data_IF_728011294702
#
_entry.id   IF_728011294702
#
_cell.length_a   1.000
_cell.length_b   1.000
_cell.length_c   1.000
_cell.angle_alpha   90.00
_cell.angle_beta   90.00
_cell.angle_gamma   90.00
#
_symmetry.space_group_name_H-M   'P 1'
#
loop_
_entity.id
_entity.type
_entity.pdbx_description
1 polymer ?
#
# COMPACT_ATOMS: atom_id res chain seq x y z
N UNK A 1 14.58 -71.49 41.66
CA UNK A 1 13.84 -71.45 40.57
C UNK A 1 14.44 -71.32 39.03
N UNK A 2 14.29 -72.39 38.50
CA UNK A 2 14.67 -72.31 36.74
C UNK A 2 13.95 -72.07 36.22
N UNK A 3 13.97 -71.02 34.82
CA UNK A 3 12.92 -71.08 33.73
C UNK A 3 12.50 -72.66 33.34
N UNK A 4 11.95 -72.47 32.12
CA UNK A 4 11.41 -73.20 31.55
C UNK A 4 12.51 -73.73 30.52
N UNK A 5 13.55 -73.34 30.37
CA UNK A 5 14.96 -73.36 29.82
C UNK A 5 16.13 -74.31 30.47
N UNK A 6 15.89 -74.02 31.76
CA UNK A 6 17.11 -74.09 32.33
C UNK A 6 17.95 -73.48 33.01
N UNK A 7 17.91 -72.17 33.26
CA UNK A 7 18.76 -70.88 33.24
C UNK A 7 18.44 -70.87 34.71
N UNK A 8 19.49 -70.22 35.39
CA UNK A 8 19.55 -69.64 36.59
C UNK A 8 18.82 -68.14 36.13
N UNK A 9 17.66 -68.46 37.62
CA UNK A 9 17.35 -66.66 37.69
C UNK A 9 18.19 -65.67 38.30
N UNK A 10 18.77 -64.33 37.76
CA UNK A 10 19.50 -63.95 38.78
C UNK A 10 18.55 -63.19 40.06
N UNK A 11 18.70 -62.85 41.10
CA UNK A 11 18.22 -62.38 42.23
C UNK A 11 17.90 -61.04 41.73
N UNK A 12 16.29 -60.57 41.78
CA UNK A 12 16.16 -59.23 42.03
C UNK A 12 16.84 -58.41 43.17
N UNK A 13 17.58 -57.18 43.28
CA UNK A 13 17.97 -56.33 43.98
C UNK A 13 17.20 -55.62 43.44
N UNK A 14 16.22 -55.29 45.05
CA UNK A 14 15.63 -54.04 45.10
C UNK A 14 16.93 -52.33 44.69
N UNK A 15 16.55 -51.67 43.87
CA UNK A 15 16.71 -50.35 44.07
C UNK A 15 15.43 -49.27 44.64
N UNK A 16 15.66 -49.39 45.91
CA UNK A 16 15.10 -47.84 46.23
C UNK A 16 15.93 -47.15 45.54
N UNK A 17 15.28 -45.46 45.46
CA UNK A 17 15.94 -44.36 44.96
C UNK A 17 14.97 -43.55 43.69
N UNK A 18 14.27 -42.16 44.23
CA UNK A 18 13.70 -41.82 43.14
C UNK A 18 14.30 -41.13 41.74
N UNK A 19 14.68 -41.84 40.69
CA UNK A 19 14.55 -41.12 39.29
C UNK A 19 15.49 -39.79 38.83
N UNK A 20 16.68 -39.42 39.84
CA UNK A 20 17.56 -38.32 38.82
C UNK A 20 17.58 -37.81 37.46
N UNK A 21 17.42 -39.32 36.91
CA UNK A 21 17.49 -39.50 35.83
C UNK A 21 16.22 -38.80 34.56
N UNK A 22 14.62 -39.14 35.25
CA UNK A 22 13.99 -38.31 34.78
C UNK A 22 13.78 -37.44 34.75
N UNK A 23 14.16 -36.42 35.90
CA UNK A 23 13.90 -34.84 35.57
C UNK A 23 15.21 -34.45 35.27
N UNK A 24 16.08 -34.88 34.27
CA UNK A 24 17.18 -34.27 33.85
C UNK A 24 16.72 -34.49 31.76
N UNK A 25 15.79 -35.77 31.72
CA UNK A 25 15.30 -35.89 30.45
C UNK A 25 14.18 -34.91 30.12
N UNK A 26 12.82 -34.60 31.34
CA UNK A 26 12.18 -33.76 31.18
C UNK A 26 12.39 -32.29 30.99
N UNK A 27 13.85 -32.23 31.53
CA UNK A 27 14.27 -30.81 31.87
C UNK A 27 14.72 -30.65 30.28
N UNK A 28 15.50 -31.54 29.76
CA UNK A 28 16.14 -30.94 28.25
C UNK A 28 14.62 -30.80 27.38
N UNK A 29 13.81 -32.23 27.54
CA UNK A 29 12.82 -31.65 26.61
C UNK A 29 12.04 -30.64 26.15
N UNK A 30 11.57 -29.91 28.01
CA UNK A 30 11.07 -28.74 27.99
C UNK A 30 11.98 -27.69 27.41
N UNK A 31 12.94 -27.54 27.16
CA UNK A 31 14.26 -26.46 27.09
C UNK A 31 14.33 -26.38 25.52
N UNK A 32 14.30 -27.72 25.08
CA UNK A 32 13.85 -27.51 23.69
C UNK A 32 12.31 -27.16 22.87
N UNK A 33 11.73 -27.58 23.37
CA UNK A 33 10.41 -27.23 23.22
C UNK A 33 10.31 -25.34 23.40
N UNK A 34 10.61 -25.02 24.43
CA UNK A 34 10.78 -23.48 25.07
C UNK A 34 12.03 -23.17 23.58
N UNK A 35 12.92 -23.81 22.71
CA UNK A 35 13.42 -23.11 21.80
C UNK A 35 12.86 -23.17 20.47
N UNK A 36 11.97 -24.27 20.12
CA UNK A 36 11.22 -24.38 19.23
C UNK A 36 10.03 -23.18 18.75
N UNK A 37 9.28 -23.00 20.31
CA UNK A 37 8.20 -22.46 20.32
C UNK A 37 9.37 -20.73 20.20
N UNK A 38 10.25 -20.45 20.50
CA UNK A 38 10.65 -19.01 20.63
C UNK A 38 11.30 -18.95 19.01
N UNK A 39 12.06 -19.83 18.59
CA UNK A 39 12.16 -20.07 16.67
C UNK A 39 10.69 -19.68 16.30
N UNK A 40 10.00 -20.61 16.27
CA UNK A 40 8.82 -20.63 15.43
C UNK A 40 7.85 -18.93 15.88
N UNK A 41 7.81 -18.30 17.07
CA UNK A 41 7.66 -16.55 17.12
C UNK A 41 8.47 -15.65 16.38
N UNK A 42 9.76 -16.19 16.92
CA UNK A 42 10.70 -15.17 15.29
C UNK A 42 10.79 -15.10 13.99
N UNK A 43 10.86 -16.43 13.74
CA UNK A 43 10.26 -16.06 12.46
C UNK A 43 8.97 -15.97 12.11
N UNK A 44 7.52 -16.23 12.47
CA UNK A 44 6.90 -15.12 12.71
C UNK A 44 7.03 -13.72 12.59
N UNK A 45 7.50 -12.94 14.02
CA UNK A 45 7.85 -11.89 13.84
C UNK A 45 9.13 -11.03 12.81
N UNK A 46 9.39 -12.13 12.01
CA UNK A 46 10.57 -11.72 10.74
C UNK A 46 9.88 -11.75 9.64
N UNK A 47 8.68 -12.47 9.74
CA UNK A 47 7.96 -12.98 8.51
C UNK A 47 6.63 -11.62 8.20
N UNK A 48 6.38 -11.19 9.55
CA UNK A 48 5.55 -9.96 9.64
C UNK A 48 6.34 -9.03 9.27
N UNK A 49 7.22 -8.49 9.76
CA UNK A 49 8.25 -7.40 9.57
C UNK A 49 8.96 -7.25 8.19
N UNK A 50 9.07 -8.79 7.44
CA UNK A 50 9.33 -8.50 5.92
C UNK A 50 8.37 -8.23 4.82
N UNK A 51 6.86 -8.44 5.38
CA UNK A 51 5.56 -8.64 4.95
C UNK A 51 5.20 -6.96 4.68
N UNK A 52 5.43 -6.49 6.10
CA UNK A 52 5.31 -4.59 6.03
C UNK A 52 6.33 -3.82 5.96
N UNK A 53 7.76 -4.49 5.34
CA UNK A 53 8.57 -3.95 4.50
C UNK A 53 8.16 -4.02 3.44
N UNK A 54 7.87 -5.00 2.71
CA UNK A 54 7.53 -5.30 1.51
C UNK A 54 5.99 -4.51 0.98
N UNK A 55 5.25 -4.73 1.37
CA UNK A 55 3.99 -3.84 1.89
C UNK A 55 3.85 -2.33 1.76
N UNK A 56 5.59 -1.77 2.26
CA UNK A 56 5.95 -0.43 2.14
C UNK A 56 6.34 0.03 0.97
N UNK A 57 7.40 -0.72 0.70
CA UNK A 57 7.80 -1.12 -0.40
C UNK A 57 6.91 -0.92 -1.83
N UNK A 58 6.40 -2.17 -2.10
CA UNK A 58 5.54 -2.40 -2.90
C UNK A 58 4.66 -0.85 -3.19
N UNK A 59 4.01 0.06 -2.46
CA UNK A 59 3.50 1.26 -2.46
C UNK A 59 3.87 2.58 -2.45
N UNK A 60 5.21 2.32 -2.50
CA UNK A 60 6.28 3.37 -3.22
C UNK A 60 6.60 3.36 -4.35
N UNK A 61 6.63 2.37 -4.85
CA UNK A 61 6.84 1.80 -6.26
C UNK A 61 5.41 2.11 -6.80
N UNK A 62 4.13 2.26 -6.33
CA UNK A 62 3.01 2.45 -7.21
C UNK A 62 2.52 3.29 -8.32
N UNK A 63 2.62 3.39 -9.42
CA UNK A 63 2.29 4.23 -10.74
C UNK A 63 0.85 4.46 -10.61
N UNK A 64 0.44 5.01 -11.15
CA UNK A 64 -0.51 5.80 -11.36
C UNK A 64 -0.26 6.37 -13.22
N UNK A 65 -1.51 6.24 -13.88
CA UNK A 65 -1.79 6.69 -14.88
C UNK A 65 -2.26 7.70 -14.82
N UNK A 66 -2.20 9.18 -15.00
CA UNK A 66 -2.30 10.38 -14.41
C UNK A 66 -2.80 11.18 -16.15
N UNK A 67 -4.05 11.66 -15.90
CA UNK A 67 -4.64 12.66 -16.78
C UNK A 67 -4.51 14.21 -16.53
N UNK A 68 -3.96 15.09 -16.81
CA UNK A 68 -3.55 16.55 -16.46
C UNK A 68 -4.02 17.09 -17.71
N UNK A 69 -4.73 18.44 -17.37
CA UNK A 69 -4.89 19.57 -18.43
C UNK A 69 -3.63 20.65 -18.69
N UNK A 70 -2.99 20.88 -19.51
CA UNK A 70 -1.65 21.29 -19.20
C UNK A 70 -1.78 22.88 -19.29
N UNK A 71 -2.81 23.35 -19.14
CA UNK A 71 -3.45 24.84 -18.89
C UNK A 71 -3.65 24.72 -17.37
N UNK A 72 -3.73 23.74 -16.11
CA UNK A 72 -3.59 23.40 -14.98
C UNK A 72 -2.50 23.37 -14.25
N UNK A 73 -1.19 24.10 -15.09
CA UNK A 73 0.14 24.07 -14.81
C UNK A 73 0.50 25.49 -14.60
N UNK A 74 1.21 26.18 -14.02
CA UNK A 74 2.17 27.02 -13.84
C UNK A 74 3.07 27.35 -15.07
N UNK A 75 3.53 25.48 -15.16
CA UNK A 75 4.60 25.20 -16.38
C UNK A 75 4.15 24.04 -16.79
N UNK A 76 3.90 24.41 -18.31
CA UNK A 76 3.42 22.91 -18.90
C UNK A 76 4.56 22.39 -19.35
N UNK A 77 5.79 22.77 -18.99
CA UNK A 77 7.19 21.95 -19.52
C UNK A 77 7.29 20.86 -18.56
N UNK A 78 6.54 21.49 -17.16
CA UNK A 78 6.94 20.53 -15.92
C UNK A 78 6.80 18.95 -16.45
N UNK A 79 5.95 18.82 -17.09
CA UNK A 79 5.49 17.29 -17.84
C UNK A 79 6.55 16.62 -18.29
N UNK A 80 7.52 17.12 -19.31
CA UNK A 80 8.25 16.64 -20.19
C UNK A 80 9.19 15.84 -19.48
N UNK A 81 9.58 15.83 -18.12
CA UNK A 81 10.33 15.02 -17.56
C UNK A 81 10.16 14.10 -17.55
N UNK A 82 7.95 13.14 -17.14
CA UNK A 82 7.68 12.34 -17.43
C UNK A 82 6.84 11.57 -17.97
N UNK A 83 7.76 12.24 -19.75
CA UNK A 83 7.48 11.52 -20.96
C UNK A 83 6.17 11.27 -21.31
N UNK A 84 5.46 12.55 -21.70
CA UNK A 84 3.66 12.78 -21.41
C UNK A 84 3.68 12.67 -22.82
N UNK A 85 2.03 12.01 -22.96
CA UNK A 85 1.68 11.45 -24.29
C UNK A 85 0.60 12.31 -23.90
N UNK A 86 0.21 13.20 -25.01
CA UNK A 86 -0.98 13.88 -25.31
C UNK A 86 -2.05 13.09 -25.50
N UNK A 87 -3.45 12.98 -25.39
CA UNK A 87 -4.53 12.35 -25.22
C UNK A 87 -5.51 13.62 -26.60
N UNK A 88 -6.28 14.66 -26.10
CA UNK A 88 -7.06 15.36 -26.74
C UNK A 88 -6.82 16.81 -26.42
N UNK A 89 -7.36 17.28 -27.77
CA UNK A 89 -7.30 19.18 -27.40
C UNK A 89 -8.56 19.77 -27.14
N UNK A 90 -8.33 20.73 -25.62
CA UNK A 90 -9.66 20.56 -25.41
C UNK A 90 -9.60 22.15 -25.70
N UNK A 91 -11.30 22.10 -26.03
CA UNK A 91 -11.33 23.50 -26.81
C UNK A 91 -11.25 24.84 -25.80
N UNK A 92 -11.41 24.72 -24.81
CA UNK A 92 -11.68 26.01 -23.86
C UNK A 92 -9.98 26.58 -24.22
N UNK A 93 -10.06 28.00 -24.51
CA UNK A 93 -8.89 28.30 -24.81
C UNK A 93 -7.90 28.77 -23.79
N UNK A 94 -7.98 28.33 -22.27
CA UNK A 94 -7.18 28.19 -21.62
C UNK A 94 -6.24 26.69 -21.46
N UNK A 95 -7.13 25.81 -21.40
CA UNK A 95 -6.99 24.22 -21.05
C UNK A 95 -5.70 23.51 -21.91
N UNK A 96 -5.87 23.80 -23.22
CA UNK A 96 -4.96 23.26 -24.26
C UNK A 96 -4.91 21.93 -24.24
N UNK A 97 -4.09 21.12 -24.05
CA UNK A 97 -3.91 19.52 -24.50
C UNK A 97 -4.33 18.68 -22.49
N UNK A 98 -5.31 17.85 -23.04
CA UNK A 98 -5.37 16.47 -21.96
C UNK A 98 -4.31 15.89 -22.44
N UNK A 99 -3.13 15.58 -21.15
CA UNK A 99 -1.42 14.82 -21.38
C UNK A 99 -1.94 13.65 -19.97
N UNK A 100 -1.59 12.53 -20.27
CA UNK A 100 -1.18 11.27 -19.81
C UNK A 100 0.26 11.16 -19.53
N UNK A 101 0.17 11.24 -18.23
CA UNK A 101 1.46 10.75 -17.44
C UNK A 101 1.57 9.47 -16.36
N UNK A 102 2.62 8.99 -16.29
CA UNK A 102 2.41 8.08 -15.39
C UNK A 102 4.11 8.57 -14.25
N UNK A 103 3.06 7.98 -12.89
CA UNK A 103 3.47 9.06 -11.68
C UNK A 103 3.48 8.22 -10.61
N UNK A 104 4.43 8.41 -9.68
CA UNK A 104 4.12 7.93 -8.36
C UNK A 104 3.75 8.73 -7.14
N UNK A 105 3.21 8.47 -5.95
CA UNK A 105 2.44 9.15 -5.07
C UNK A 105 3.31 10.55 -5.06
N UNK A 106 4.78 10.35 -4.65
CA UNK A 106 5.47 11.46 -4.36
C UNK A 106 5.88 12.35 -5.67
N UNK A 107 5.63 11.59 -7.18
CA UNK A 107 5.90 12.85 -8.26
C UNK A 107 4.33 13.42 -8.29
N UNK A 108 3.25 12.94 -8.16
CA UNK A 108 1.71 13.42 -7.92
C UNK A 108 2.13 14.60 -6.95
N UNK A 109 2.76 14.38 -5.72
CA UNK A 109 2.58 15.47 -5.02
C UNK A 109 3.68 17.13 -5.42
N UNK A 110 4.74 17.15 -6.41
CA UNK A 110 5.44 17.56 -7.03
C UNK A 110 4.63 18.14 -8.24
N UNK A 111 3.75 17.34 -8.89
CA UNK A 111 2.62 17.90 -9.67
C UNK A 111 2.06 18.31 -8.67
N UNK A 112 0.74 18.37 -7.92
CA UNK A 112 0.01 19.08 -7.56
C UNK A 112 1.05 20.77 -7.13
N UNK A 113 1.87 21.39 -6.57
CA UNK A 113 2.72 21.95 -6.31
C UNK A 113 2.85 23.14 -7.50
N UNK A 114 2.41 22.67 -8.52
CA UNK A 114 3.22 23.89 -9.98
C UNK A 114 1.48 23.48 -10.46
N UNK A 115 0.34 22.93 -9.82
CA UNK A 115 -0.49 23.29 -10.30
C UNK A 115 -0.81 24.94 -10.13
N UNK A 116 -1.88 25.58 -11.03
CA UNK A 116 -2.37 26.88 -10.75
C UNK A 116 -3.08 27.09 -9.67
N UNK A 117 -2.62 28.05 -9.02
CA UNK A 117 -3.63 28.45 -7.86
C UNK A 117 -5.28 28.09 -7.50
N UNK A 118 -5.74 27.23 -6.70
CA UNK A 118 -6.90 27.53 -6.97
C UNK A 118 -7.71 29.20 -7.00
N UNK A 119 -8.73 29.47 -7.46
CA UNK A 119 -9.29 31.15 -7.86
C UNK A 119 -7.99 31.97 -8.60
N UNK A 120 -7.26 31.55 -8.84
CA UNK A 120 -5.78 32.54 -9.71
C UNK A 120 -5.86 32.13 -11.13
N UNK A 121 -6.08 31.36 -11.83
CA UNK A 121 -5.95 30.51 -13.14
C UNK A 121 -7.69 29.87 -13.57
N UNK A 122 -7.32 29.07 -14.90
CA UNK A 122 -8.17 28.34 -15.30
C UNK A 122 -8.29 27.17 -14.40
N UNK A 123 -9.55 26.66 -14.56
CA UNK A 123 -9.81 25.15 -14.08
C UNK A 123 -9.41 24.57 -15.03
N UNK A 124 -9.22 23.05 -14.94
CA UNK A 124 -9.48 22.55 -13.49
C UNK A 124 -8.13 22.41 -12.77
N UNK A 125 -8.69 22.32 -11.12
CA UNK A 125 -7.36 22.43 -10.39
C UNK A 125 -7.46 21.15 -9.67
N UNK A 126 -7.45 20.41 -10.31
CA UNK A 126 -7.24 18.72 -9.74
C UNK A 126 -6.78 17.59 -11.09
N UNK A 127 -6.02 17.07 -10.95
CA UNK A 127 -5.96 15.60 -12.21
C UNK A 127 -6.26 14.32 -11.15
N UNK A 128 -6.86 13.68 -12.25
CA UNK A 128 -7.39 11.88 -11.77
C UNK A 128 -6.56 11.04 -12.86
N UNK A 129 -7.40 10.11 -12.49
CA UNK A 129 -6.30 8.56 -13.02
C UNK A 129 -6.44 7.43 -12.39
N UNK A 130 -5.82 6.16 -12.61
CA UNK A 130 -5.69 5.01 -12.33
C UNK A 130 -4.81 4.53 -12.08
N UNK A 131 -4.23 3.16 -11.36
CA UNK A 131 -3.20 2.63 -10.89
C UNK A 131 -2.95 2.02 -12.32
N UNK A 132 -1.70 1.53 -12.88
CA UNK A 132 -1.30 1.37 -13.54
C UNK A 132 -1.86 -0.47 -13.69
N UNK A 133 -1.44 -1.05 -12.31
CA UNK A 133 -1.66 -2.69 -12.52
C UNK A 133 -3.42 -2.63 -12.30
N UNK A 134 -3.82 -1.93 -11.95
CA UNK A 134 -4.97 -2.16 -11.26
C UNK A 134 -5.94 -1.07 -11.81
N UNK A 135 -6.46 -0.83 -12.96
CA UNK A 135 -7.63 -0.12 -13.38
C UNK A 135 -8.72 0.37 -12.48
N UNK A 136 -9.19 -0.53 -11.56
CA UNK A 136 -10.68 -0.44 -10.60
C UNK A 136 -9.58 0.41 -9.54
N UNK A 137 -8.91 0.51 -9.13
CA UNK A 137 -8.07 1.65 -8.25
C UNK A 137 -8.07 3.08 -8.82
N UNK A 138 -8.86 3.92 -8.77
CA UNK A 138 -8.81 5.09 -9.15
C UNK A 138 -8.43 6.29 -8.30
N UNK A 139 -7.61 7.32 -8.83
CA UNK A 139 -6.57 8.68 -8.11
C UNK A 139 -7.37 9.59 -8.21
N UNK A 140 -7.90 10.56 -7.59
CA UNK A 140 -8.01 11.67 -8.06
C UNK A 140 -7.10 12.82 -6.85
N UNK A 141 -6.34 13.69 -7.39
CA UNK A 141 -5.27 14.87 -6.98
C UNK A 141 -5.27 16.33 -7.07
N UNK A 142 -5.85 16.76 -6.06
CA UNK A 142 -5.65 18.26 -6.14
C UNK A 142 -5.18 19.19 -6.21
N UNK A 143 -4.75 20.26 -6.35
CA UNK A 143 -3.79 21.43 -6.48
C UNK A 143 -3.20 21.63 -5.31
N UNK A 144 -2.06 21.89 -4.98
CA UNK A 144 -1.64 21.98 -3.28
C UNK A 144 -2.04 23.37 -2.34
N UNK A 145 -2.51 24.34 -3.87
CA UNK A 145 -3.28 25.47 -3.12
C UNK A 145 -4.46 25.51 -2.73
N UNK A 146 -4.90 24.41 -3.09
CA UNK A 146 -6.53 24.34 -2.86
C UNK A 146 -7.35 24.34 -0.72
N UNK A 147 -5.98 25.26 -0.36
CA UNK A 147 -6.72 25.10 0.87
C UNK A 147 -6.66 24.21 1.91
N UNK A 148 -6.08 22.87 1.43
CA UNK A 148 -5.78 21.52 2.24
C UNK A 148 -4.67 20.89 2.10
N UNK A 149 -3.95 21.80 1.41
CA UNK A 149 -2.84 21.40 1.21
C UNK A 149 -2.66 20.50 -0.81
N UNK A 150 -3.29 20.12 -1.08
CA UNK A 150 -3.87 19.53 -2.48
C UNK A 150 -3.78 18.25 -1.71
N UNK A 151 -5.05 17.84 -1.52
CA UNK A 151 -5.70 16.75 -1.49
C UNK A 151 -6.10 15.53 -2.50
N UNK A 152 -5.41 14.32 -1.75
CA UNK A 152 -5.46 13.26 -2.66
C UNK A 152 -6.83 12.40 -1.98
N UNK A 153 -7.21 11.78 -3.21
CA UNK A 153 -8.20 10.43 -2.60
C UNK A 153 -7.71 9.56 -3.34
N UNK A 154 -7.85 8.44 -3.10
CA UNK A 154 -7.60 6.79 -4.07
C UNK A 154 -8.85 5.84 -3.07
N UNK A 155 -9.44 5.37 -4.27
CA UNK A 155 -10.33 4.59 -3.80
C UNK A 155 -10.40 3.93 -5.25
N UNK A 156 -11.68 2.91 -4.98
CA UNK A 156 -12.31 1.72 -5.71
C UNK A 156 -12.75 2.46 -6.89
N UNK A 157 -13.13 2.05 -8.57
CA UNK A 157 -14.09 2.31 -9.35
C UNK A 157 -15.27 1.87 -8.74
N UNK A 158 -15.97 1.34 -8.21
CA UNK A 158 -17.13 0.61 -7.74
C UNK A 158 -17.18 1.32 -6.44
N UNK A 159 -16.83 2.26 -5.77
CA UNK A 159 -17.27 2.21 -4.53
C UNK A 159 -17.84 3.98 -4.65
N UNK A 160 -19.02 3.74 -5.14
CA UNK A 160 -19.93 4.92 -5.26
C UNK A 160 -19.90 6.04 -4.05
N UNK A 161 -19.71 5.75 -2.90
CA UNK A 161 -19.44 6.62 -1.56
C UNK A 161 -18.39 7.40 -1.68
N UNK A 162 -16.99 6.65 -1.75
CA UNK A 162 -16.06 7.26 -1.99
C UNK A 162 -15.87 8.60 -3.03
N UNK A 163 -16.63 7.88 -4.26
CA UNK A 163 -16.56 8.74 -5.85
C UNK A 163 -17.47 10.20 -4.87
N UNK A 164 -18.62 9.77 -4.34
CA UNK A 164 -20.06 10.77 -3.69
C UNK A 164 -18.99 11.99 -3.02
N UNK A 165 -17.74 11.42 -1.90
CA UNK A 165 -16.82 12.53 -1.05
C UNK A 165 -15.94 13.35 -2.03
N UNK A 166 -15.59 12.89 -2.91
CA UNK A 166 -14.78 13.33 -4.03
C UNK A 166 -15.68 14.85 -4.54
N UNK A 167 -16.72 14.00 -5.47
CA UNK A 167 -17.27 14.97 -6.12
C UNK A 167 -17.59 16.06 -5.40
N UNK A 168 -18.18 16.00 -3.74
CA UNK A 168 -18.49 16.71 -2.46
C UNK A 168 -17.48 17.65 -2.40
N UNK A 169 -16.35 17.37 -2.23
CA UNK A 169 -15.14 18.09 -2.26
C UNK A 169 -14.75 18.95 -3.58
N UNK A 170 -14.63 18.45 -4.59
CA UNK A 170 -14.69 19.14 -5.75
C UNK A 170 -15.48 20.48 -5.86
N UNK A 171 -16.76 20.12 -5.76
CA UNK A 171 -17.79 21.50 -5.58
C UNK A 171 -17.62 22.21 -4.92
N UNK A 172 -17.07 21.58 -3.62
CA UNK A 172 -16.67 22.63 -2.20
C UNK A 172 -15.88 23.65 -2.62
N UNK A 173 -14.55 22.70 -3.94
CA UNK A 173 -13.82 23.78 -4.04
C UNK A 173 -13.97 24.67 -5.83
N UNK A 174 -15.68 25.10 -5.86
CA UNK A 174 -15.79 25.32 -7.69
C UNK A 174 -15.69 25.05 -8.69
N UNK A 175 -14.98 23.50 -8.77
CA UNK A 175 -14.75 22.88 -9.67
C UNK A 175 -16.26 22.50 -9.96
N UNK A 176 -16.60 22.85 -11.84
CA UNK A 176 -18.01 22.47 -12.10
C UNK A 176 -18.22 20.94 -11.89
N UNK A 177 -19.91 20.68 -11.92
CA UNK A 177 -20.04 18.65 -11.85
C UNK A 177 -19.84 18.22 -12.86
N UNK A 178 -19.71 19.18 -14.11
CA UNK A 178 -19.83 18.85 -15.24
C UNK A 178 -17.87 17.80 -15.75
N UNK A 179 -17.23 18.55 -15.01
CA UNK A 179 -15.74 18.12 -15.38
C UNK A 179 -15.13 17.27 -14.06
N UNK A 180 -16.24 17.15 -12.73
CA UNK A 180 -15.52 15.77 -11.86
C UNK A 180 -16.16 14.40 -12.01
N UNK A 181 -16.91 14.63 -13.34
CA UNK A 181 -17.47 13.23 -13.79
C UNK A 181 -16.80 12.19 -14.79
N UNK A 182 -15.34 12.01 -13.96
CA UNK A 182 -14.59 11.13 -14.31
C UNK A 182 -14.14 9.53 -14.84
N UNK A 183 -15.51 8.97 -13.86
CA UNK A 183 -16.06 7.49 -14.34
C UNK A 183 -16.83 7.56 -15.04
N UNK A 184 -17.76 8.33 -15.66
CA UNK A 184 -18.96 7.97 -16.47
C UNK A 184 -18.57 7.74 -17.78
#
# INVERSE_FOLDING_TARGET
>A
MLNKFGHPVPPLRGFSGPNLLNKQIINQFNHCVLLETKWSEMTKAFACGVKDLMVKFMDKDKKYVMHVVEGSLVDSNFLSQFSPKKLDYLDDKNWGYLIEVNLTLDEIKEVQKKMVKHYEGPEPWYMDGYAIYSRDEVICAFGADDGENGKIFVFKRDDKKAFREVKTYALSKGIPEEQIDFLN
#
